data_IF_641628647024
#
_entry.id   IF_641628647024
#
_cell.length_a   1.000
_cell.length_b   1.000
_cell.length_c   1.000
_cell.angle_alpha   90.00
_cell.angle_beta   90.00
_cell.angle_gamma   90.00
#
_symmetry.space_group_name_H-M   'P 1'
#
loop_
_entity.id
_entity.type
_entity.pdbx_description
1 polymer ?
#
# COMPACT_ATOMS: atom_id res chain seq x y z
N UNK A 1 3.97 -19.02 -22.28
CA UNK A 1 2.53 -19.37 -22.22
C UNK A 1 2.20 -18.19 -23.16
N UNK A 2 0.78 -18.18 -24.44
CA UNK A 2 0.79 -17.18 -24.98
C UNK A 2 0.14 -16.25 -24.83
N UNK A 3 0.66 -15.13 -25.00
CA UNK A 3 0.08 -13.59 -24.62
C UNK A 3 -1.53 -13.47 -24.92
N UNK A 4 -2.28 -14.32 -25.92
CA UNK A 4 -3.45 -14.44 -25.57
C UNK A 4 -4.40 -14.29 -24.63
N UNK A 5 -4.12 -16.13 -23.62
CA UNK A 5 -4.49 -16.49 -22.64
C UNK A 5 -4.67 -15.34 -21.24
N UNK A 6 -2.70 -14.67 -21.04
CA UNK A 6 -3.02 -13.86 -19.89
C UNK A 6 -3.80 -12.46 -20.69
N UNK A 7 -3.95 -12.29 -21.68
CA UNK A 7 -4.76 -11.27 -22.09
C UNK A 7 -6.10 -11.47 -21.97
N UNK A 8 -6.73 -13.08 -21.59
CA UNK A 8 -8.37 -12.92 -21.76
C UNK A 8 -8.48 -13.47 -20.02
N UNK A 9 -7.34 -13.57 -19.44
CA UNK A 9 -7.93 -13.61 -17.88
C UNK A 9 -8.09 -12.43 -17.12
N UNK A 10 -6.92 -10.77 -17.91
CA UNK A 10 -6.81 -9.95 -17.34
C UNK A 10 -7.86 -9.09 -18.02
N UNK A 11 -9.01 -9.20 -18.93
CA UNK A 11 -10.23 -9.17 -19.46
C UNK A 11 -10.71 -9.17 -18.69
N UNK A 12 -11.03 -10.48 -17.84
CA UNK A 12 -11.93 -11.35 -17.25
C UNK A 12 -12.62 -11.44 -16.09
N UNK A 13 -11.04 -10.39 -15.23
CA UNK A 13 -10.85 -9.65 -14.53
C UNK A 13 -11.42 -8.25 -14.43
N UNK A 14 -10.78 -7.49 -15.47
CA UNK A 14 -11.33 -5.89 -15.76
C UNK A 14 -12.90 -5.55 -15.98
N UNK A 15 -13.38 -7.01 -16.52
CA UNK A 15 -14.76 -6.92 -16.45
C UNK A 15 -15.74 -6.88 -14.82
N UNK A 16 -14.99 -7.51 -14.32
CA UNK A 16 -15.48 -7.75 -13.22
C UNK A 16 -15.42 -6.76 -12.35
N UNK A 17 -14.52 -5.27 -12.61
CA UNK A 17 -14.00 -4.57 -11.66
C UNK A 17 -13.54 -4.77 -11.13
N UNK A 18 -12.43 -5.91 -11.09
CA UNK A 18 -11.62 -6.15 -10.14
C UNK A 18 -9.82 -5.46 -10.37
N UNK A 19 -10.22 -5.57 -11.61
CA UNK A 19 -8.75 -4.28 -11.91
C UNK A 19 -9.33 -2.54 -12.21
N UNK A 20 -8.33 -1.90 -11.61
CA UNK A 20 -8.92 -0.55 -11.62
C UNK A 20 -7.04 -0.01 -12.04
N UNK A 21 -6.28 -1.08 -12.58
CA UNK A 21 -5.52 -0.37 -13.49
C UNK A 21 -5.24 0.88 -14.09
N UNK A 22 -4.99 1.68 -13.47
CA UNK A 22 -4.27 3.24 -13.91
C UNK A 22 -4.65 4.77 -14.91
N UNK A 23 -5.36 3.71 -15.25
CA UNK A 23 -6.48 4.46 -16.71
C UNK A 23 -7.29 5.66 -16.59
N UNK A 24 -6.96 6.55 -15.48
CA UNK A 24 -8.04 8.04 -15.07
C UNK A 24 -8.43 8.81 -16.36
N UNK A 25 -7.80 8.26 -17.26
CA UNK A 25 -8.28 8.91 -18.32
C UNK A 25 -9.47 8.32 -19.35
N UNK A 26 -9.97 9.31 -20.43
CA UNK A 26 -11.75 9.00 -20.99
C UNK A 26 -11.52 7.38 -21.98
N UNK A 27 -10.03 7.41 -22.09
CA UNK A 27 -9.78 5.80 -22.83
C UNK A 27 -10.52 4.17 -21.49
N UNK A 28 -10.48 4.54 -20.65
CA UNK A 28 -10.79 3.83 -19.42
C UNK A 28 -12.58 3.19 -19.65
N UNK A 29 -13.48 4.05 -19.95
CA UNK A 29 -15.03 4.27 -19.97
C UNK A 29 -15.17 3.46 -21.52
N UNK A 30 -15.06 3.99 -22.66
CA UNK A 30 -14.53 3.33 -23.66
C UNK A 30 -14.70 1.56 -23.95
N UNK A 31 -13.60 1.60 -22.82
CA UNK A 31 -12.93 0.21 -22.76
C UNK A 31 -13.30 -0.81 -21.94
N UNK A 32 -13.94 -0.07 -20.85
CA UNK A 32 -15.49 -1.45 -20.20
C UNK A 32 -16.46 -0.98 -20.83
N UNK A 33 -16.93 -0.63 -21.95
CA UNK A 33 -18.10 -0.08 -22.45
C UNK A 33 -17.84 -0.98 -24.00
N UNK A 34 -16.39 -1.39 -24.35
CA UNK A 34 -16.13 -2.23 -25.43
C UNK A 34 -16.23 -3.72 -24.69
N UNK A 35 -16.07 -4.41 -23.53
CA UNK A 35 -15.57 -5.23 -23.00
C UNK A 35 -17.47 -5.51 -22.24
N UNK A 36 -18.12 -4.80 -22.19
CA UNK A 36 -19.57 -4.66 -21.65
C UNK A 36 -20.10 -5.30 -23.16
N UNK A 37 -20.02 -4.69 -24.49
CA UNK A 37 -20.65 -4.92 -25.35
C UNK A 37 -20.02 -6.67 -26.23
N UNK A 38 -18.86 -6.94 -25.73
CA UNK A 38 -18.10 -7.89 -26.47
C UNK A 38 -19.05 -9.09 -25.51
N UNK A 39 -19.20 -9.01 -23.89
CA UNK A 39 -20.28 -9.71 -23.09
C UNK A 39 -21.35 -9.92 -24.12
N UNK A 40 -21.77 -9.13 -23.94
CA UNK A 40 -23.61 -9.05 -24.13
C UNK A 40 -23.36 -9.41 -25.57
N UNK A 41 -22.65 -9.50 -26.39
CA UNK A 41 -22.50 -10.42 -27.59
C UNK A 41 -22.56 -11.73 -27.37
N UNK A 42 -21.59 -12.48 -26.63
CA UNK A 42 -21.04 -13.76 -26.36
C UNK A 42 -22.81 -14.37 -25.67
N UNK A 43 -23.66 -13.61 -25.34
CA UNK A 43 -24.33 -13.91 -24.59
C UNK A 43 -25.86 -14.35 -25.54
N UNK A 44 -25.86 -13.14 -26.10
CA UNK A 44 -26.87 -13.15 -27.09
C UNK A 44 -26.32 -14.80 -27.92
N UNK A 45 -24.73 -14.83 -28.59
CA UNK A 45 -24.62 -15.68 -29.48
C UNK A 45 -25.01 -16.80 -28.99
N UNK A 46 -24.82 -17.08 -27.06
CA UNK A 46 -24.86 -18.19 -26.67
C UNK A 46 -26.96 -18.63 -26.54
N UNK A 47 -27.70 -17.28 -26.23
CA UNK A 47 -29.37 -17.79 -26.50
C UNK A 47 -29.15 -18.66 -27.98
N UNK A 48 -28.84 -17.87 -28.91
CA UNK A 48 -29.14 -18.07 -30.79
C UNK A 48 -28.50 -19.92 -30.23
N UNK A 49 -27.62 -19.97 -29.99
CA UNK A 49 -26.66 -21.40 -30.10
C UNK A 49 -27.70 -22.11 -29.59
N UNK A 50 -28.26 -21.99 -27.94
CA UNK A 50 -29.15 -22.87 -27.65
C UNK A 50 -30.16 -23.32 -27.94
N UNK A 51 -31.27 -22.62 -29.47
CA UNK A 51 -31.82 -23.10 -30.02
C UNK A 51 -31.56 -23.95 -31.06
N UNK A 52 -30.09 -24.08 -31.32
CA UNK A 52 -29.69 -25.40 -32.35
C UNK A 52 -29.41 -26.31 -31.58
N UNK A 53 -28.51 -26.33 -30.38
CA UNK A 53 -27.72 -27.21 -29.81
C UNK A 53 -28.35 -27.69 -28.35
N UNK A 54 -29.60 -27.13 -28.08
CA UNK A 54 -30.48 -27.15 -26.69
C UNK A 54 -29.85 -26.73 -25.69
N UNK A 55 -29.45 -26.78 -24.24
CA UNK A 55 -28.93 -26.59 -23.01
C UNK A 55 -27.61 -26.68 -23.17
N UNK A 56 -26.47 -27.35 -23.94
CA UNK A 56 -25.15 -27.43 -24.55
C UNK A 56 -25.08 -25.91 -25.13
N UNK A 57 -25.75 -25.60 -25.87
CA UNK A 57 -24.88 -23.72 -26.03
C UNK A 57 -24.83 -22.97 -25.42
N UNK A 58 -25.32 -23.15 -24.17
CA UNK A 58 -24.81 -22.30 -22.89
C UNK A 58 -23.23 -22.41 -22.28
N UNK A 59 -22.95 -23.77 -22.49
CA UNK A 59 -21.78 -24.17 -21.81
C UNK A 59 -20.27 -23.31 -21.76
N UNK A 60 -20.32 -22.52 -23.25
CA UNK A 60 -19.15 -21.45 -23.81
C UNK A 60 -19.37 -20.15 -23.06
N UNK A 61 -20.75 -19.42 -22.76
CA UNK A 61 -21.11 -18.50 -21.70
C UNK A 61 -20.60 -19.06 -19.99
N UNK A 62 -21.45 -20.53 -19.83
CA UNK A 62 -21.14 -20.57 -18.26
C UNK A 62 -19.77 -20.29 -18.21
N UNK A 63 -19.09 -21.23 -19.21
CA UNK A 63 -17.49 -20.89 -19.30
C UNK A 63 -16.34 -20.03 -18.79
N UNK A 64 -17.13 -18.88 -19.63
CA UNK A 64 -16.61 -17.81 -19.62
C UNK A 64 -16.71 -17.06 -18.38
N UNK A 65 -17.91 -17.11 -17.96
CA UNK A 65 -18.38 -16.17 -16.62
C UNK A 65 -17.34 -17.15 -15.19
N UNK A 66 -17.32 -18.40 -15.04
CA UNK A 66 -16.62 -18.80 -14.27
C UNK A 66 -15.30 -18.25 -14.29
N UNK A 67 -14.90 -18.37 -15.15
CA UNK A 67 -12.95 -18.27 -15.75
C UNK A 67 -13.28 -16.20 -14.86
N UNK A 68 -13.99 -15.49 -15.75
CA UNK A 68 -13.80 -13.74 -15.13
C UNK A 68 -14.00 -14.25 -13.28
N UNK A 69 -15.26 -15.48 -12.74
CA UNK A 69 -15.34 -14.78 -11.30
C UNK A 69 -14.21 -15.52 -10.78
N UNK A 70 -13.24 -16.91 -11.39
CA UNK A 70 -11.90 -17.02 -10.85
C UNK A 70 -10.82 -16.21 -11.00
N UNK A 71 -10.80 -15.57 -12.40
CA UNK A 71 -9.94 -14.45 -12.29
C UNK A 71 -10.12 -13.30 -11.80
N UNK A 72 -11.56 -12.91 -11.03
CA UNK A 72 -11.49 -11.56 -10.21
C UNK A 72 -11.29 -11.94 -9.01
N UNK A 73 -11.51 -13.52 -8.43
CA UNK A 73 -11.21 -13.52 -7.17
C UNK A 73 -10.03 -13.45 -7.23
N UNK A 74 -8.94 -14.02 -7.82
CA UNK A 74 -7.68 -14.24 -7.65
C UNK A 74 -6.74 -12.62 -7.50
N UNK A 75 -7.30 -11.87 -8.52
CA UNK A 75 -7.26 -10.30 -8.30
C UNK A 75 -7.62 -10.09 -6.81
N UNK A 76 -8.63 -10.27 -6.37
CA UNK A 76 -9.13 -9.73 -4.89
C UNK A 76 -8.14 -10.25 -4.12
N UNK A 77 -8.03 -11.60 -4.13
CA UNK A 77 -6.98 -12.72 -3.23
C UNK A 77 -5.82 -11.81 -2.84
N UNK A 78 -5.24 -11.63 -3.90
CA UNK A 78 -4.03 -10.77 -4.18
C UNK A 78 -3.89 -9.73 -3.44
N UNK A 79 -4.94 -8.52 -3.53
CA UNK A 79 -5.13 -7.73 -2.72
C UNK A 79 -5.52 -7.81 -1.46
N UNK A 80 -6.02 -8.52 -0.92
CA UNK A 80 -6.26 -8.66 0.08
C UNK A 80 -5.33 -9.30 0.92
N UNK A 81 -4.15 -10.21 0.31
CA UNK A 81 -2.54 -10.22 0.40
C UNK A 81 -1.48 -8.71 0.24
N UNK A 82 -1.71 -8.45 -0.27
CA UNK A 82 -0.72 -7.29 0.23
C UNK A 82 -1.35 -6.16 1.11
N UNK A 83 -2.50 -6.17 1.51
CA UNK A 83 -3.33 -5.62 2.45
C UNK A 83 -2.48 -6.26 3.72
N UNK A 84 -3.08 -8.02 4.20
CA UNK A 84 -2.17 -8.60 5.07
C UNK A 84 -0.60 -8.31 5.55
N UNK A 85 -0.32 -8.77 4.19
CA UNK A 85 1.19 -8.89 4.48
C UNK A 85 1.88 -7.24 4.86
N UNK A 86 1.00 -6.00 4.70
CA UNK A 86 1.03 -4.70 4.89
C UNK A 86 0.59 -4.38 6.64
N UNK A 87 -0.58 -4.53 7.01
CA UNK A 87 -0.98 -3.89 8.00
C UNK A 87 -0.88 -4.81 9.00
N UNK A 88 -1.49 -6.56 8.99
CA UNK A 88 -1.28 -6.95 10.05
C UNK A 88 -0.06 -7.32 11.01
N UNK A 89 -0.32 -7.99 11.95
CA UNK A 89 1.46 -8.17 12.69
C UNK A 89 1.84 -9.07 12.38
N UNK A 90 3.43 -9.22 12.28
CA UNK A 90 4.36 -10.25 12.16
C UNK A 90 4.12 -11.34 12.48
N UNK A 91 3.75 -11.31 13.61
CA UNK A 91 3.37 -12.69 14.71
C UNK A 91 2.24 -13.36 13.80
N UNK A 92 1.15 -12.61 13.20
CA UNK A 92 0.02 -12.80 13.01
C UNK A 92 -0.30 -14.00 11.67
N UNK A 93 -0.51 -15.38 11.92
CA UNK A 93 -0.47 -16.32 10.44
C UNK A 93 -0.75 -15.95 9.76
N UNK A 94 -2.44 -14.96 9.77
CA UNK A 94 -3.27 -14.53 8.54
C UNK A 94 -1.98 -14.23 7.93
N UNK A 95 -0.96 -12.97 8.05
CA UNK A 95 0.00 -12.01 7.92
C UNK A 95 0.66 -12.65 6.21
N UNK A 96 1.02 -13.70 6.53
CA UNK A 96 2.03 -14.23 5.21
C UNK A 96 1.19 -14.75 4.28
N UNK A 97 1.66 -14.00 2.72
CA UNK A 97 1.50 -14.40 1.53
C UNK A 97 1.16 -16.29 1.84
N UNK A 98 0.14 -16.29 1.02
CA UNK A 98 -0.72 -17.55 0.61
C UNK A 98 0.28 -18.17 -0.52
N UNK A 99 1.03 -19.24 -0.63
CA UNK A 99 1.58 -20.36 -1.97
C UNK A 99 1.12 -19.73 -2.84
N UNK A 100 1.47 -19.65 -4.23
CA UNK A 100 0.65 -19.09 -5.03
C UNK A 100 -0.65 -19.44 -6.30
N UNK A 101 -1.30 -19.27 -6.25
CA UNK A 101 -2.51 -20.39 -6.80
C UNK A 101 -1.67 -20.37 -8.31
N UNK A 102 -2.43 -21.37 -8.54
CA UNK A 102 -2.10 -21.75 -10.34
C UNK A 102 -1.78 -20.66 -11.03
N UNK A 103 -0.18 -20.75 -11.73
CA UNK A 103 -0.19 -19.48 -12.75
C UNK A 103 -1.09 -19.67 -13.94
N UNK A 104 -1.45 -20.95 -14.59
CA UNK A 104 -2.70 -21.28 -15.50
C UNK A 104 -3.97 -20.65 -15.03
N UNK A 105 -4.21 -19.83 -14.09
CA UNK A 105 -5.68 -19.02 -13.53
C UNK A 105 -5.37 -18.09 -13.07
N UNK A 106 -4.40 -17.85 -12.80
CA UNK A 106 -4.12 -16.04 -12.36
C UNK A 106 -3.55 -14.76 -13.39
N UNK A 107 -4.24 -14.10 -13.04
CA UNK A 107 -4.45 -13.00 -14.31
C UNK A 107 -3.00 -12.11 -13.55
N UNK A 108 -2.60 -11.71 -14.76
CA UNK A 108 -1.28 -10.62 -14.66
C UNK A 108 -1.01 -10.30 -13.61
N UNK A 109 -2.07 -9.22 -13.30
CA UNK A 109 -2.65 -7.84 -12.32
C UNK A 109 -1.98 -8.66 -10.98
N UNK A 110 -2.93 -10.30 -10.64
CA UNK A 110 -2.83 -10.68 -9.46
C UNK A 110 -1.52 -11.55 -9.10
N UNK A 111 -0.72 -11.99 -10.16
CA UNK A 111 0.77 -11.89 -10.05
C UNK A 111 1.85 -11.15 -9.65
N UNK A 112 1.66 -9.85 -9.92
CA UNK A 112 2.08 -8.48 -9.57
C UNK A 112 1.49 -7.83 -8.13
N UNK A 113 0.80 -8.32 -8.17
CA UNK A 113 0.10 -8.15 -6.52
C UNK A 113 0.50 -9.15 -5.44
N UNK A 114 0.99 -10.34 -5.72
CA UNK A 114 1.23 -11.11 -5.41
C UNK A 114 3.14 -11.26 -5.11
N UNK A 115 3.35 -10.49 -6.03
CA UNK A 115 5.07 -10.62 -5.85
C UNK A 115 5.63 -9.04 -4.88
N UNK A 116 4.20 -7.98 -4.91
CA UNK A 116 4.67 -7.23 -4.01
C UNK A 116 4.13 -7.53 -2.85
N UNK A 117 3.21 -8.29 -1.88
CA UNK A 117 2.71 -9.14 -0.70
C UNK A 117 4.20 -10.01 -0.36
N UNK A 118 4.82 -10.26 -1.23
CA UNK A 118 6.61 -10.82 -0.94
C UNK A 118 7.38 -10.16 -0.73
N UNK A 119 7.00 -8.84 -1.38
CA UNK A 119 8.19 -8.11 -0.89
C UNK A 119 7.90 -7.13 0.30
N UNK A 120 6.64 -6.85 -0.09
CA UNK A 120 6.61 -6.19 1.78
C UNK A 120 6.66 -7.46 2.62
N UNK A 121 6.05 -8.36 2.91
CA UNK A 121 6.54 -9.31 3.87
C UNK A 121 7.78 -9.36 3.94
N UNK A 122 8.73 -9.50 2.81
CA UNK A 122 10.02 -9.98 3.41
C UNK A 122 11.11 -8.53 3.72
N UNK A 123 10.28 -7.37 3.71
CA UNK A 123 11.21 -6.01 3.38
C UNK A 123 10.68 -5.81 4.92
N UNK A 124 9.53 -5.98 6.05
CA UNK A 124 8.85 -5.97 7.20
C UNK A 124 9.82 -6.74 8.16
N UNK A 125 10.09 -8.12 7.78
CA UNK A 125 10.84 -9.36 8.28
C UNK A 125 12.59 -9.13 8.06
N UNK A 126 12.89 -7.96 7.35
CA UNK A 126 14.81 -7.56 7.22
C UNK A 126 14.83 -8.68 6.35
N UNK A 127 14.05 -9.30 5.51
CA UNK A 127 14.62 -10.11 4.69
C UNK A 127 15.00 -9.84 3.21
N UNK A 128 15.69 -8.91 3.36
CA UNK A 128 16.45 -7.89 2.11
C UNK A 128 16.76 -8.67 1.22
N UNK A 129 17.70 -9.64 0.90
CA UNK A 129 17.88 -10.25 -0.16
C UNK A 129 16.61 -10.81 -0.88
N UNK A 130 15.62 -11.78 0.02
CA UNK A 130 14.64 -12.14 -0.60
C UNK A 130 13.56 -10.63 -1.16
N UNK A 131 13.55 -10.09 -0.91
CA UNK A 131 12.84 -8.81 -1.53
C UNK A 131 13.65 -8.28 -2.70
N UNK A 132 14.68 -7.90 -2.85
CA UNK A 132 15.35 -7.34 -4.05
C UNK A 132 15.23 -8.44 -4.86
N UNK A 133 15.52 -9.63 -4.85
CA UNK A 133 14.99 -10.56 -5.76
C UNK A 133 13.93 -10.76 -6.67
N UNK A 134 12.87 -10.29 -5.53
CA UNK A 134 11.25 -10.00 -6.20
C UNK A 134 10.95 -9.11 -6.25
N UNK A 135 11.73 -7.93 -6.29
CA UNK A 135 11.31 -6.33 -6.94
C UNK A 135 11.41 -6.58 -8.37
N UNK A 136 12.06 -6.99 -9.10
CA UNK A 136 11.53 -6.76 -10.36
C UNK A 136 10.27 -7.64 -11.14
N UNK A 137 10.12 -8.04 -10.31
CA UNK A 137 8.40 -9.10 -10.75
C UNK A 137 7.37 -8.09 -10.42
N UNK A 138 7.63 -7.15 -9.45
CA UNK A 138 6.36 -5.88 -9.89
C UNK A 138 6.31 -4.73 -10.12
N UNK A 139 5.56 -5.48 -11.64
CA UNK A 139 5.29 -3.73 -12.60
C UNK A 139 4.45 -3.00 -12.22
N UNK A 140 4.67 -1.48 -12.07
CA UNK A 140 4.35 -0.64 -11.59
C UNK A 140 3.01 -0.21 -12.20
N UNK A 141 3.04 -0.52 -13.44
CA UNK A 141 1.84 -0.09 -14.18
C UNK A 141 0.52 -0.44 -14.34
N UNK A 142 0.56 -2.22 -13.47
CA UNK A 142 -0.65 -2.87 -13.05
C UNK A 142 -0.75 -2.72 -12.16
N UNK A 143 -0.60 -1.61 -10.90
CA UNK A 143 -0.38 -1.23 -9.57
C UNK A 143 -1.94 -0.21 -9.45
N UNK A 144 -2.77 0.26 -8.77
CA UNK A 144 -3.45 0.94 -7.89
C UNK A 144 -2.47 2.20 -7.36
N UNK A 145 -3.11 3.07 -7.40
CA UNK A 145 -2.07 4.56 -6.53
C UNK A 145 -1.50 3.81 -5.52
N UNK A 146 -2.37 3.67 -4.24
CA UNK A 146 -2.02 3.11 -3.10
C UNK A 146 -1.05 1.92 -3.10
N UNK A 147 -1.55 0.78 -3.92
CA UNK A 147 -0.09 -0.02 -3.61
C UNK A 147 1.06 0.03 -4.36
N UNK A 148 0.92 1.52 -5.28
CA UNK A 148 2.38 1.98 -5.81
C UNK A 148 3.34 2.45 -4.45
N UNK A 149 1.94 3.73 -3.55
CA UNK A 149 2.56 3.83 -2.36
C UNK A 149 3.41 2.42 -1.20
N UNK A 150 2.94 1.77 -1.61
CA UNK A 150 2.88 0.56 -0.67
C UNK A 150 4.88 -0.05 -1.13
N UNK A 151 4.24 -0.21 -2.60
CA UNK A 151 5.51 -0.14 -3.43
C UNK A 151 7.06 0.76 -3.36
N UNK A 152 6.52 1.67 -3.03
CA UNK A 152 7.40 2.82 -3.08
C UNK A 152 7.88 2.96 -1.43
N UNK A 153 7.09 2.87 -0.58
CA UNK A 153 7.85 2.50 1.13
C UNK A 153 7.85 1.24 1.26
N UNK A 154 7.79 0.39 0.19
CA UNK A 154 9.03 -1.54 0.72
C UNK A 154 10.34 -0.73 -0.31
N UNK A 155 10.12 -0.28 -0.79
CA UNK A 155 11.62 0.33 -1.26
C UNK A 155 12.31 0.79 -0.27
N UNK A 156 11.73 2.29 0.25
CA UNK A 156 12.48 2.81 1.18
C UNK A 156 12.55 1.81 2.65
N UNK A 157 11.99 1.17 2.63
CA UNK A 157 12.15 -0.42 3.97
C UNK A 157 13.57 -0.84 3.52
N UNK A 158 13.40 -1.26 2.34
CA UNK A 158 15.13 -2.00 1.66
C UNK A 158 16.20 -1.05 2.20
N UNK A 159 16.01 0.78 1.32
CA UNK A 159 17.10 1.57 1.31
C UNK A 159 17.72 1.15 2.90
N UNK A 160 16.73 1.60 3.84
CA UNK A 160 16.91 1.85 5.28
C UNK A 160 17.76 0.77 5.57
N UNK A 161 17.22 -0.49 5.21
CA UNK A 161 17.71 -2.05 5.90
C UNK A 161 19.04 -2.43 5.51
N UNK A 162 19.38 -1.52 4.12
CA UNK A 162 20.78 -1.65 3.63
C UNK A 162 21.73 -0.75 4.10
N UNK A 163 20.90 -0.16 4.97
CA UNK A 163 22.23 1.37 5.75
C UNK A 163 21.98 2.93 4.97
N UNK A 164 21.78 2.80 3.97
CA UNK A 164 21.23 3.92 3.48
C UNK A 164 20.29 4.57 3.90
N UNK A 165 20.32 5.23 5.21
CA UNK A 165 19.29 6.51 5.92
C UNK A 165 18.63 7.55 5.06
N UNK A 166 19.62 7.97 4.19
CA UNK A 166 19.16 8.94 3.77
C UNK A 166 18.24 9.13 2.19
N UNK A 167 18.75 7.97 1.24
CA UNK A 167 17.83 7.74 0.88
C UNK A 167 16.61 6.63 0.90
N UNK A 168 16.52 6.42 1.96
CA UNK A 168 15.43 5.86 2.61
C UNK A 168 14.63 6.88 2.80
N UNK A 169 14.85 7.88 3.56
CA UNK A 169 14.09 8.95 4.08
C UNK A 169 13.62 10.01 2.33
N UNK A 170 14.71 9.91 1.55
CA UNK A 170 14.18 10.50 0.34
C UNK A 170 12.67 10.02 -0.54
N UNK A 171 13.26 8.57 -0.37
CA UNK A 171 11.57 7.68 -1.01
C UNK A 171 10.75 7.43 -0.16
N UNK A 172 10.84 7.42 1.11
CA UNK A 172 9.42 7.81 2.16
C UNK A 172 8.96 9.07 1.94
N UNK A 173 9.54 10.70 2.11
CA UNK A 173 8.58 11.26 1.52
C UNK A 173 7.89 11.50 0.55
N UNK A 174 8.03 10.75 -0.60
CA UNK A 174 7.40 10.33 -1.82
C UNK A 174 5.64 9.66 -1.47
N UNK A 175 6.46 7.78 -0.56
CA UNK A 175 5.41 7.16 -0.32
C UNK A 175 4.41 7.49 0.90
N UNK A 176 4.66 8.11 1.78
CA UNK A 176 4.18 8.58 2.61
C UNK A 176 3.04 9.80 2.70
N UNK A 177 2.01 9.65 3.43
CA UNK A 177 1.44 8.82 3.80
C UNK A 177 0.94 7.24 3.42
N UNK A 178 1.11 5.96 3.67
CA UNK A 178 0.78 4.57 3.55
C UNK A 178 -0.83 4.16 4.04
N UNK A 179 -1.12 4.69 4.88
CA UNK A 179 -2.16 4.40 5.95
C UNK A 179 -2.28 3.33 6.58
N UNK A 180 -0.90 2.88 7.36
CA UNK A 180 -0.40 1.35 7.79
C UNK A 180 0.44 2.66 8.94
N UNK A 181 0.16 2.20 10.13
CA UNK A 181 0.69 3.03 11.07
C UNK A 181 2.05 2.32 11.45
N UNK A 182 2.36 1.00 11.45
CA UNK A 182 3.70 0.54 11.70
C UNK A 182 4.93 1.00 10.80
N UNK A 183 4.41 0.96 9.60
CA UNK A 183 5.07 1.55 7.85
C UNK A 183 5.39 2.72 8.13
N UNK A 184 4.30 3.47 8.54
CA UNK A 184 4.34 5.10 8.70
C UNK A 184 5.20 5.39 9.73
N UNK A 185 5.02 4.98 11.06
CA UNK A 185 5.86 5.69 12.20
C UNK A 185 7.51 5.02 11.57
N UNK A 186 7.42 3.95 11.13
CA UNK A 186 9.26 3.51 11.15
C UNK A 186 9.85 4.38 9.93
N UNK A 187 8.99 4.83 8.76
CA UNK A 187 9.84 5.48 8.07
C UNK A 187 9.49 7.08 7.74
N UNK A 188 8.44 7.22 8.72
CA UNK A 188 8.07 9.06 9.39
C UNK A 188 9.52 9.03 10.18
N UNK A 189 9.92 8.31 11.30
CA UNK A 189 10.61 8.72 12.01
C UNK A 189 12.41 8.88 10.93
N UNK A 190 12.52 8.00 10.13
CA UNK A 190 13.52 8.08 9.13
C UNK A 190 13.55 9.63 8.40
N UNK A 191 12.48 9.85 8.05
CA UNK A 191 12.48 11.08 7.26
C UNK A 191 12.59 12.41 8.55
N UNK A 192 11.98 12.30 9.44
CA UNK A 192 12.14 13.44 10.34
C UNK A 192 13.16 13.45 11.06
N UNK A 193 13.98 12.04 11.55
CA UNK A 193 15.48 12.26 11.79
C UNK A 193 16.40 13.02 10.60
N UNK A 194 16.07 12.87 9.71
CA UNK A 194 17.35 13.54 8.41
C UNK A 194 16.76 14.71 7.86
N UNK A 195 15.71 15.37 7.92
CA UNK A 195 15.01 16.66 7.96
C UNK A 195 15.05 17.27 9.44
N UNK A 196 15.46 17.04 10.60
CA UNK A 196 15.36 17.52 11.85
C UNK A 196 16.28 18.89 11.60
N UNK A 197 17.49 18.95 11.25
CA UNK A 197 18.54 20.06 11.42
C UNK A 197 18.46 21.12 10.25
N UNK A 198 16.75 20.97 9.55
CA UNK A 198 16.09 21.88 8.51
C UNK A 198 15.02 21.77 8.77
N UNK A 199 15.04 23.54 9.34
CA UNK A 199 13.22 24.11 10.07
C UNK A 199 12.37 24.06 8.76
N UNK A 200 13.12 24.68 7.40
CA UNK A 200 12.08 24.68 6.14
C UNK A 200 12.10 23.37 5.58
N UNK A 201 12.51 22.01 5.53
CA UNK A 201 12.72 20.81 5.17
C UNK A 201 11.57 20.47 6.00
N UNK A 202 11.71 20.15 7.36
CA UNK A 202 10.47 20.41 8.11
C UNK A 202 9.21 20.37 7.79
N UNK A 203 8.88 21.99 7.89
CA UNK A 203 7.78 22.44 7.60
C UNK A 203 7.32 22.19 6.43
N UNK A 204 7.99 22.00 5.03
CA UNK A 204 7.52 21.33 3.82
C UNK A 204 7.19 20.07 3.96
N UNK A 205 7.93 18.91 4.80
CA UNK A 205 7.25 17.88 5.25
C UNK A 205 5.68 17.68 5.71
N UNK A 206 5.24 18.78 6.62
CA UNK A 206 4.41 18.92 7.35
C UNK A 206 3.15 19.29 6.73
N UNK A 207 3.29 20.34 6.03
CA UNK A 207 2.43 21.14 4.92
C UNK A 207 1.98 19.71 3.80
N UNK A 208 3.06 18.97 3.45
CA UNK A 208 3.15 18.00 2.46
C UNK A 208 2.00 16.73 2.99
N UNK A 209 2.21 15.93 4.69
CA UNK A 209 1.74 15.21 4.79
C UNK A 209 0.22 15.49 5.42
N UNK A 210 -0.08 16.69 5.61
CA UNK A 210 -0.92 17.15 6.10
C UNK A 210 -2.24 17.54 5.01
N UNK A 211 -1.46 17.45 3.90
CA UNK A 211 -2.76 17.18 2.76
C UNK A 211 -3.24 16.26 2.18
N UNK A 212 -2.23 14.90 2.02
CA UNK A 212 -2.45 14.48 2.44
C UNK A 212 -3.73 13.43 3.31
N UNK A 213 -3.12 13.66 4.30
CA UNK A 213 -4.26 13.11 5.65
C UNK A 213 -5.59 13.60 5.46
N UNK A 214 -5.81 15.33 5.24
CA UNK A 214 -6.89 15.34 5.35
C UNK A 214 -7.90 15.34 4.00
N UNK A 215 -7.23 14.57 3.14
CA UNK A 215 -7.61 13.74 1.90
C UNK A 215 -8.40 12.65 1.95
N UNK A 216 -8.50 12.01 3.29
CA UNK A 216 -9.05 11.02 3.83
C UNK A 216 -8.05 9.89 4.11
N UNK A 217 -6.62 9.95 4.02
CA UNK A 217 -5.86 8.75 4.59
C UNK A 217 -5.81 8.94 6.13
N UNK A 218 -5.57 7.69 7.19
CA UNK A 218 -5.60 8.30 8.42
C UNK A 218 -4.21 7.73 8.80
N UNK A 219 -3.25 8.06 9.61
CA UNK A 219 -1.98 7.40 10.57
C UNK A 219 -1.58 8.04 11.21
N UNK A 220 -2.27 7.45 12.35
CA UNK A 220 -1.90 7.88 13.87
C UNK A 220 -0.56 8.30 14.69
N UNK A 221 0.52 7.18 13.55
CA UNK A 221 1.60 7.32 13.72
C UNK A 221 2.20 8.77 12.98
N UNK A 222 1.71 9.01 12.01
CA UNK A 222 2.18 10.43 11.04
C UNK A 222 1.64 11.60 11.72
N UNK A 223 0.65 11.59 12.40
CA UNK A 223 0.32 12.71 13.39
C UNK A 223 0.50 12.95 14.32
N UNK A 224 1.34 12.06 15.04
CA UNK A 224 2.24 12.09 15.85
C UNK A 224 3.43 12.49 15.69
N UNK A 225 4.17 12.12 14.79
CA UNK A 225 5.53 12.55 14.30
C UNK A 225 5.33 14.30 13.65
N UNK A 226 4.33 14.59 13.23
CA UNK A 226 3.48 15.58 12.92
C UNK A 226 3.63 16.76 14.22
N UNK A 227 3.22 16.04 15.07
CA UNK A 227 3.41 16.53 16.04
C UNK A 227 4.46 17.33 16.86
N UNK A 228 5.52 16.13 16.91
CA UNK A 228 6.70 16.54 17.48
C UNK A 228 7.63 17.66 16.29
N UNK A 229 7.18 17.46 15.05
CA UNK A 229 8.01 18.39 14.26
C UNK A 229 7.75 20.46 14.53
N UNK A 230 6.13 20.31 14.87
CA UNK A 230 5.55 21.15 15.32
C UNK A 230 6.16 22.00 16.63
N UNK A 231 6.52 21.29 17.52
CA UNK A 231 7.12 21.44 18.70
C UNK A 231 8.51 21.99 18.41
N UNK A 232 9.24 21.54 17.96
CA UNK A 232 10.24 21.72 17.20
C UNK A 232 10.48 22.94 16.95
N UNK A 233 9.47 23.48 15.97
CA UNK A 233 9.28 25.00 15.16
C UNK A 233 8.91 25.87 16.19
N UNK A 234 8.06 25.15 17.50
CA UNK A 234 7.54 26.20 18.23
C UNK A 234 7.52 25.48 20.14
N UNK A 235 8.80 25.68 20.34
CA UNK A 235 9.39 24.74 21.94
C UNK A 235 8.63 25.08 23.00
N UNK A 236 7.98 26.35 22.80
CA UNK A 236 7.42 26.80 24.00
C UNK A 236 5.57 26.40 24.29
N UNK A 237 5.72 25.68 22.91
CA UNK A 237 4.15 24.81 23.07
C UNK A 237 3.94 23.36 23.69
N UNK A 238 5.76 23.00 24.39
CA UNK A 238 5.87 22.13 25.21
C UNK A 238 5.21 22.06 26.82
N UNK A 239 4.92 23.40 26.97
CA UNK A 239 4.12 23.84 28.20
C UNK A 239 2.68 23.25 28.19
N UNK A 240 2.31 23.85 27.47
CA UNK A 240 0.51 23.09 27.52
C UNK A 240 0.59 21.80 27.03
N UNK A 241 1.24 20.96 27.22
CA UNK A 241 0.87 19.55 26.36
C UNK A 241 -0.11 19.24 27.87
N UNK A 242 -0.84 17.68 27.44
CA UNK A 242 -1.36 17.09 28.70
C UNK A 242 -0.10 16.26 28.94
N UNK A 243 0.32 15.58 30.47
CA UNK A 243 1.41 14.96 31.12
C UNK A 243 1.31 13.30 29.90
N UNK A 244 -0.04 12.94 30.01
CA UNK A 244 0.02 12.41 28.89
C UNK A 244 0.35 11.90 27.43
N UNK A 245 0.44 12.71 26.84
CA UNK A 245 0.70 13.48 25.48
C UNK A 245 2.13 13.48 25.49
N UNK A 246 2.36 14.13 26.27
CA UNK A 246 4.53 14.43 26.75
C UNK A 246 4.75 13.40 27.12
N UNK A 247 4.39 11.99 27.57
CA UNK A 247 5.45 10.91 27.47
C UNK A 247 4.98 10.19 26.22
N UNK A 248 4.21 10.23 25.40
CA UNK A 248 3.82 9.40 24.16
C UNK A 248 5.08 10.34 23.26
N UNK A 249 5.12 11.33 23.41
CA UNK A 249 5.97 12.45 22.44
C UNK A 249 7.64 12.44 22.73
N UNK A 250 7.72 11.97 24.27
CA UNK A 250 9.01 12.18 24.34
C UNK A 250 9.42 10.76 24.38
N UNK A 251 8.70 9.18 24.23
CA UNK A 251 8.93 7.81 23.46
C UNK A 251 9.84 8.41 22.20
N UNK A 252 8.58 9.08 21.20
CA UNK A 252 8.70 9.19 19.76
C UNK A 252 10.06 9.91 19.66
N UNK A 253 10.20 11.22 20.33
CA UNK A 253 11.54 12.00 20.57
C UNK A 253 12.79 11.11 20.19
N UNK A 254 12.55 10.28 21.24
CA UNK A 254 13.57 9.01 21.38
C UNK A 254 14.00 8.85 20.40
N UNK A 255 13.18 8.58 19.65
CA UNK A 255 13.19 7.05 18.53
C UNK A 255 13.81 7.74 17.22
N UNK A 256 13.60 9.04 17.19
CA UNK A 256 14.18 9.56 15.91
C UNK A 256 15.63 10.61 16.18
N UNK A 257 16.29 9.83 17.15
CA UNK A 257 17.57 10.44 18.23
C UNK A 257 17.93 12.08 18.94
N UNK A 258 16.52 12.04 19.34
CA UNK A 258 16.29 14.02 19.58
C UNK A 258 16.56 14.35 20.78
N UNK A 259 17.01 14.32 21.48
CA UNK A 259 17.34 13.99 23.29
C UNK A 259 16.91 14.66 24.10
N UNK A 260 17.39 16.09 23.57
CA UNK A 260 16.98 17.69 24.27
C UNK A 260 15.67 17.43 24.37
N UNK A 261 15.00 17.50 22.89
CA UNK A 261 13.24 17.48 23.17
C UNK A 261 12.82 16.46 23.71
N UNK A 262 13.56 15.54 23.71
CA UNK A 262 12.64 14.01 24.80
C UNK A 262 12.80 14.49 26.32
N UNK A 263 13.92 15.34 26.64
CA UNK A 263 13.83 15.14 28.40
C UNK A 263 12.67 16.35 28.32
N UNK A 264 12.83 17.80 27.55
CA UNK A 264 12.06 18.24 28.25
C UNK A 264 10.34 18.23 27.87
N UNK A 265 10.06 16.98 27.55
CA UNK A 265 8.65 16.57 27.54
C UNK A 265 8.96 15.36 28.25
N UNK A 266 9.67 15.00 28.85
CA UNK A 266 9.79 14.13 30.07
C UNK A 266 9.57 14.69 31.45
N UNK A 267 10.48 15.83 31.29
CA UNK A 267 10.23 16.73 32.56
C UNK A 267 8.98 17.02 32.77
N UNK A 268 7.97 17.68 31.28
CA UNK A 268 6.73 18.49 31.64
C UNK A 268 5.51 16.64 31.60
N UNK A 269 5.98 15.50 31.04
CA UNK A 269 5.36 14.66 31.65
C UNK A 269 5.09 14.28 33.10
N UNK A 270 6.47 14.35 34.15
CA UNK A 270 6.89 14.17 35.68
C UNK A 270 6.08 15.62 36.38
N UNK A 271 5.95 16.52 35.88
CA UNK A 271 5.56 17.56 36.61
C UNK A 271 3.86 17.73 36.87
N UNK A 272 3.26 17.05 35.68
CA UNK A 272 1.81 16.63 36.37
C UNK A 272 1.79 15.75 37.26
N UNK A 273 2.44 15.04 37.84
CA UNK A 273 2.55 13.63 38.86
C UNK A 273 2.46 14.53 40.75
N UNK A 274 2.57 15.97 40.46
CA UNK A 274 3.28 16.33 41.68
C UNK A 274 2.28 17.57 42.25
N UNK A 275 1.01 17.68 41.08
CA UNK A 275 0.09 19.11 41.41
C UNK A 275 -1.48 18.01 41.47
#
# INVERSE_FOLDING_TARGET
>A
MGSAWTWLLERCAEVVGAVDGATGSAGGARRRLQLYLALSLIVVASFFLRGIWGARGLLPAAALFLLAVQAARAVLDARASVWRAAALDLEDPAQRPRACADPWFSPPTARVLRALAEVIDAARRERYAIALDRLPHVDRAALRPDEVRLLDAARALLSLGLGDPARAAQQAIIALPTGIDAIDARLGRVVLADAWRSPSRLDAIDRAWRRELGSGVTSEALERLLSLSRLRLVPHAVDALRPAEARELSAEAWSIGEEELAAALESRARGGVYR
#
